data_IF_309742303853
#
_entry.id   IF_309742303853
#
_cell.length_a   1.000
_cell.length_b   1.000
_cell.length_c   1.000
_cell.angle_alpha   90.00
_cell.angle_beta   90.00
_cell.angle_gamma   90.00
#
_symmetry.space_group_name_H-M   'P 1'
#
loop_
_entity.id
_entity.type
_entity.pdbx_description
1 polymer ?
#
# COMPACT_ATOMS: atom_id res chain seq x y z
N UNK A 1 6.24 -33.24 -25.27
CA UNK A 1 6.84 -31.91 -24.99
C UNK A 1 6.29 -31.29 -23.46
N UNK A 2 7.33 -31.64 -22.65
CA UNK A 2 6.50 -30.96 -21.04
C UNK A 2 5.75 -30.15 -20.97
N UNK A 3 4.54 -29.93 -20.62
CA UNK A 3 3.86 -29.06 -20.47
C UNK A 3 4.23 -28.56 -19.34
N UNK A 4 4.90 -26.88 -19.73
CA UNK A 4 4.91 -25.94 -18.72
C UNK A 4 4.18 -26.05 -17.99
N UNK A 5 4.10 -25.81 -16.74
CA UNK A 5 3.21 -26.15 -15.95
C UNK A 5 3.61 -24.32 -15.31
N UNK A 6 2.25 -23.33 -15.65
CA UNK A 6 2.72 -22.43 -15.53
C UNK A 6 1.52 -21.78 -14.50
N UNK A 7 1.91 -20.72 -13.63
CA UNK A 7 1.40 -20.14 -12.50
C UNK A 7 0.88 -18.96 -13.47
N UNK A 8 0.07 -18.02 -12.22
CA UNK A 8 -0.74 -17.11 -13.26
C UNK A 8 -0.64 -15.96 -11.76
N UNK A 9 -0.12 -14.39 -12.01
CA UNK A 9 -0.28 -13.68 -11.15
C UNK A 9 -1.23 -12.50 -11.83
N UNK A 10 -2.16 -11.94 -10.93
CA UNK A 10 -2.82 -10.89 -11.40
C UNK A 10 -2.33 -9.47 -11.13
N UNK A 11 -1.94 -8.91 -11.45
CA UNK A 11 -1.43 -7.81 -11.28
C UNK A 11 -2.22 -6.05 -11.39
N UNK A 12 -1.80 -5.44 -11.21
CA UNK A 12 -2.83 -3.47 -11.58
C UNK A 12 -1.90 -3.32 -13.01
N UNK A 13 -3.05 -3.10 -13.59
CA UNK A 13 -2.45 -2.38 -15.17
C UNK A 13 -1.54 -1.03 -14.79
N UNK A 14 -2.15 -0.14 -13.70
CA UNK A 14 -1.27 1.13 -13.46
C UNK A 14 -0.83 0.50 -12.15
N UNK A 15 0.28 0.79 -11.86
CA UNK A 15 1.13 0.99 -10.29
C UNK A 15 0.34 1.38 -9.45
N UNK A 16 -0.34 1.23 -8.07
CA UNK A 16 -0.93 1.43 -7.22
C UNK A 16 -2.40 1.92 -7.24
N UNK A 17 -2.79 1.73 -8.51
CA UNK A 17 -4.42 1.78 -9.59
C UNK A 17 -5.03 0.82 -9.39
N UNK A 18 -5.79 0.22 -8.81
CA UNK A 18 -6.46 -1.00 -8.65
C UNK A 18 -7.74 -1.04 -9.97
N UNK A 19 -8.17 0.33 -9.58
CA UNK A 19 -9.37 1.26 -10.19
C UNK A 19 -9.16 0.77 -11.84
N UNK A 20 -8.14 1.23 -12.44
CA UNK A 20 -7.96 1.01 -13.67
C UNK A 20 -7.65 -0.43 -14.10
N UNK A 21 -7.81 -1.50 -13.36
CA UNK A 21 -8.27 -2.97 -13.65
C UNK A 21 -7.09 -3.82 -13.75
N UNK A 22 -6.99 -5.26 -13.59
CA UNK A 22 -6.10 -5.55 -13.41
C UNK A 22 -5.66 -6.95 -14.70
N UNK A 23 -4.34 -6.61 -14.77
CA UNK A 23 -3.80 -7.71 -15.97
C UNK A 23 -3.33 -9.02 -15.42
N UNK A 24 -3.04 -9.77 -16.16
CA UNK A 24 -1.92 -11.69 -15.71
C UNK A 24 -1.02 -11.34 -16.14
N UNK A 25 -0.07 -12.11 -15.70
CA UNK A 25 1.66 -12.39 -16.01
C UNK A 25 1.25 -14.10 -15.36
N UNK A 26 2.50 -14.52 -16.01
CA UNK A 26 2.38 -16.36 -16.38
C UNK A 26 4.15 -16.30 -16.00
N UNK A 27 4.64 -17.37 -15.47
CA UNK A 27 5.66 -17.80 -15.74
C UNK A 27 5.82 -19.53 -14.68
N UNK A 28 7.03 -19.83 -15.22
CA UNK A 28 7.22 -21.70 -14.72
C UNK A 28 6.53 -21.72 -12.95
N UNK A 29 5.98 -22.43 -12.87
CA UNK A 29 5.42 -22.82 -11.14
C UNK A 29 6.81 -23.23 -10.10
N UNK A 30 7.30 -23.78 -11.05
CA UNK A 30 9.03 -24.45 -9.90
C UNK A 30 9.93 -23.34 -9.86
N UNK A 31 9.67 -21.97 -10.99
CA UNK A 31 10.74 -21.19 -10.56
C UNK A 31 9.94 -20.18 -9.46
N UNK A 32 8.37 -19.86 -10.17
CA UNK A 32 8.42 -18.93 -8.95
C UNK A 32 8.07 -19.64 -7.67
N UNK A 33 7.96 -20.80 -7.14
CA UNK A 33 7.80 -21.46 -5.55
C UNK A 33 9.67 -20.89 -5.22
N UNK A 34 10.38 -21.37 -5.99
CA UNK A 34 11.72 -21.32 -5.92
C UNK A 34 12.26 -19.49 -5.76
N UNK A 35 11.69 -18.63 -5.77
CA UNK A 35 11.54 -16.84 -5.88
C UNK A 35 10.68 -16.52 -4.99
N UNK A 36 9.89 -17.68 -4.31
CA UNK A 36 8.60 -17.43 -3.35
C UNK A 36 7.67 -16.15 -3.59
N UNK A 37 7.55 -15.74 -4.94
CA UNK A 37 6.45 -14.78 -5.44
C UNK A 37 5.46 -14.69 -4.99
N UNK A 38 4.89 -13.36 -3.76
CA UNK A 38 3.74 -13.48 -3.55
C UNK A 38 2.48 -13.49 -4.33
N UNK A 39 1.69 -13.88 -4.09
CA UNK A 39 0.36 -13.70 -5.30
C UNK A 39 -0.35 -12.35 -4.20
N UNK A 40 -0.70 -11.78 -4.55
CA UNK A 40 -1.23 -10.27 -4.41
C UNK A 40 -3.05 -10.19 -4.42
N UNK A 41 -3.50 -11.19 -5.10
CA UNK A 41 -4.92 -11.21 -5.77
C UNK A 41 -5.14 -12.61 -5.84
N UNK A 42 -5.81 -13.46 -5.41
CA UNK A 42 -6.51 -14.47 -5.38
C UNK A 42 -7.80 -14.48 -6.48
N UNK A 43 -8.36 -13.53 -6.66
CA UNK A 43 -10.39 -13.86 -7.11
C UNK A 43 -10.44 -12.43 -7.40
N UNK A 44 -11.93 -12.05 -7.44
CA UNK A 44 -12.67 -11.23 -7.37
C UNK A 44 -12.56 -10.52 -6.44
N UNK A 45 -12.13 -9.10 -6.41
CA UNK A 45 -12.08 -7.66 -5.54
C UNK A 45 -13.17 -6.60 -5.23
N UNK A 46 -13.74 -6.82 -3.70
CA UNK A 46 -14.18 -6.00 -3.95
C UNK A 46 -14.10 -4.64 -3.26
N UNK A 47 -14.38 -3.68 -3.68
CA UNK A 47 -13.80 -2.08 -3.23
C UNK A 47 -14.97 -1.47 -2.43
N UNK A 48 -15.05 -1.20 -1.70
CA UNK A 48 -16.02 -0.17 -1.02
C UNK A 48 -16.04 1.38 -1.99
N UNK A 49 -17.48 1.77 -2.34
CA UNK A 49 -17.43 3.15 -3.15
C UNK A 49 -17.32 4.32 -2.15
N UNK A 50 -15.82 4.98 -2.96
CA UNK A 50 -15.67 5.87 -2.10
C UNK A 50 -16.83 7.01 -1.93
N UNK A 51 -17.68 6.78 -2.95
CA UNK A 51 -18.90 8.32 -3.04
C UNK A 51 -19.89 7.95 -2.40
N UNK A 52 -20.29 8.25 -1.67
CA UNK A 52 -21.81 8.10 -1.01
C UNK A 52 -21.98 9.27 -0.88
N UNK A 53 -22.17 10.95 -1.43
CA UNK A 53 -22.54 11.51 -1.43
C UNK A 53 -23.96 12.03 -2.56
N UNK A 54 -24.93 12.65 -2.13
CA UNK A 54 -25.47 13.16 -1.04
C UNK A 54 -26.68 13.37 -1.37
N UNK A 55 -27.29 13.09 0.04
CA UNK A 55 -29.05 13.52 -0.51
C UNK A 55 -29.68 13.39 1.74
N UNK A 56 -29.49 14.55 2.44
CA UNK A 56 -30.44 14.64 3.44
C UNK A 56 -31.99 14.87 2.99
N UNK A 57 -32.51 13.63 2.72
CA UNK A 57 -33.34 13.72 2.63
C UNK A 57 -34.30 13.92 3.71
N UNK A 58 -35.29 15.00 3.78
CA UNK A 58 -35.54 15.08 5.28
C UNK A 58 -36.38 14.01 5.66
N UNK A 59 -37.08 13.32 6.93
CA UNK A 59 -37.91 12.16 6.97
C UNK A 59 -39.42 12.18 7.03
N UNK A 60 -39.80 13.40 6.50
CA UNK A 60 -40.88 14.09 5.94
C UNK A 60 -41.20 14.03 4.74
N UNK A 61 -39.90 14.17 4.09
CA UNK A 61 -40.47 13.72 2.43
C UNK A 61 -40.37 12.65 1.92
N UNK A 62 -41.62 12.35 1.99
CA UNK A 62 -42.36 10.61 1.01
C UNK A 62 -42.26 11.21 -0.61
N UNK A 63 -40.80 10.99 -0.92
CA UNK A 63 -40.68 10.98 -2.50
C UNK A 63 -40.69 9.36 -2.78
N UNK A 64 -41.85 8.79 -3.74
CA UNK A 64 -42.07 7.59 -4.02
C UNK A 64 -41.96 7.00 -5.42
N UNK A 65 -40.46 8.02 -5.54
CA UNK A 65 -39.73 7.11 -7.15
C UNK A 65 -38.05 7.15 -6.84
N UNK A 66 -37.85 7.20 -5.91
CA UNK A 66 -36.24 6.91 -6.11
C UNK A 66 -35.98 5.92 -5.07
N UNK A 67 -35.90 4.50 -6.12
CA UNK A 67 -35.05 3.56 -5.68
C UNK A 67 -33.55 3.44 -6.17
N UNK A 68 -32.70 4.21 -5.21
CA UNK A 68 -31.29 4.04 -5.18
C UNK A 68 -31.07 2.54 -5.36
N UNK A 69 -30.02 1.78 -6.80
CA UNK A 69 -29.56 0.88 -6.76
C UNK A 69 -28.50 0.82 -6.42
N UNK A 70 -27.67 1.35 -5.00
CA UNK A 70 -26.43 1.70 -4.64
C UNK A 70 -25.45 0.20 -4.99
N UNK A 71 -24.76 0.12 -5.58
CA UNK A 71 -23.43 -1.11 -5.00
C UNK A 71 -22.75 -0.36 -4.08
N UNK A 72 -22.95 -0.92 -2.90
CA UNK A 72 -22.21 -0.47 -1.76
C UNK A 72 -20.61 -1.05 -2.34
N UNK A 73 -20.45 -1.65 -3.21
CA UNK A 73 -19.17 -2.29 -3.63
C UNK A 73 -18.71 -2.20 -5.04
N UNK A 74 -17.63 -1.66 -5.43
CA UNK A 74 -16.91 -1.93 -7.06
C UNK A 74 -16.65 -3.57 -7.52
N UNK A 75 -16.32 -4.35 -8.14
CA UNK A 75 -16.10 -5.61 -8.11
C UNK A 75 -15.07 -5.56 -9.01
N UNK A 76 -14.18 -6.17 -8.53
CA UNK A 76 -12.76 -5.92 -10.04
C UNK A 76 -12.75 -7.08 -10.04
N UNK A 77 -12.90 -7.90 -11.20
CA UNK A 77 -12.76 -9.29 -11.55
C UNK A 77 -11.45 -9.39 -12.55
N UNK A 78 -10.67 -10.40 -12.14
CA UNK A 78 -10.07 -11.06 -12.59
C UNK A 78 -10.01 -11.31 -14.26
N UNK A 79 -8.60 -10.51 -15.03
CA UNK A 79 -9.61 -10.92 -16.68
C UNK A 79 -9.49 -12.37 -16.82
N UNK A 80 -10.32 -12.21 -18.10
CA UNK A 80 -9.82 -13.67 -18.59
C UNK A 80 -8.08 -14.05 -19.31
N UNK A 81 -7.78 -15.43 -18.67
CA UNK A 81 -6.46 -15.64 -19.11
C UNK A 81 -5.98 -15.97 -21.03
N UNK A 82 -6.53 -15.07 -21.67
CA UNK A 82 -6.68 -15.09 -23.27
C UNK A 82 -5.71 -14.27 -23.90
N UNK A 83 -6.19 -14.22 -25.42
CA UNK A 83 -5.48 -13.07 -25.92
C UNK A 83 -3.60 -13.25 -26.50
N UNK A 84 -3.53 -12.04 -27.20
CA UNK A 84 -2.47 -11.80 -27.22
C UNK A 84 -1.62 -11.63 -26.25
N UNK A 85 0.29 -12.35 -26.13
CA UNK A 85 0.86 -12.30 -25.16
C UNK A 85 2.49 -11.56 -25.45
N UNK A 86 3.10 -10.59 -24.44
CA UNK A 86 4.21 -10.21 -24.75
C UNK A 86 5.14 -11.71 -23.62
N UNK A 87 6.59 -11.82 -24.51
CA UNK A 87 7.47 -12.31 -23.76
C UNK A 87 8.60 -11.42 -23.00
N UNK A 88 8.84 -11.14 -22.02
CA UNK A 88 9.78 -10.87 -21.29
C UNK A 88 10.66 -12.15 -20.44
N UNK A 89 12.28 -11.36 -20.03
CA UNK A 89 12.96 -12.15 -19.82
C UNK A 89 13.33 -11.52 -18.26
N UNK A 90 13.46 -12.09 -17.14
CA UNK A 90 14.41 -11.98 -15.67
C UNK A 90 15.42 -12.24 -15.80
N UNK A 91 16.82 -11.53 -15.99
CA UNK A 91 17.57 -12.02 -15.71
C UNK A 91 17.59 -12.19 -13.91
N UNK A 92 18.30 -13.09 -13.59
CA UNK A 92 18.94 -13.37 -12.10
C UNK A 92 19.79 -14.39 -12.09
N UNK A 93 20.52 -13.79 -11.10
CA UNK A 93 21.98 -14.77 -10.75
C UNK A 93 22.79 -15.37 -12.13
N UNK A 94 22.66 -14.83 -13.37
CA UNK A 94 23.45 -15.68 -14.73
C UNK A 94 21.56 -16.34 -15.23
N UNK A 95 20.91 -16.48 -14.95
CA UNK A 95 19.69 -16.87 -15.66
C UNK A 95 18.91 -15.97 -16.25
N UNK A 96 18.44 -16.80 -17.47
CA UNK A 96 17.60 -16.28 -18.04
C UNK A 96 16.63 -16.65 -18.39
N UNK A 97 15.22 -16.45 -17.42
CA UNK A 97 13.77 -16.55 -17.04
C UNK A 97 12.49 -16.16 -17.60
N UNK A 98 11.95 -16.83 -18.58
CA UNK A 98 10.74 -16.24 -18.76
C UNK A 98 9.52 -15.99 -18.35
N UNK A 99 9.31 -14.26 -18.48
CA UNK A 99 7.87 -13.96 -18.00
C UNK A 99 6.69 -13.72 -18.96
N UNK A 100 5.28 -14.11 -18.95
CA UNK A 100 4.53 -14.02 -20.29
C UNK A 100 4.07 -13.13 -19.41
N UNK A 101 3.58 -11.36 -20.04
CA UNK A 101 2.49 -10.74 -19.68
C UNK A 101 1.51 -10.93 -20.74
N UNK A 102 -0.09 -10.26 -20.45
CA UNK A 102 -0.90 -9.92 -21.40
C UNK A 102 -0.13 -8.94 -22.13
N UNK A 103 -0.90 -8.99 -23.55
CA UNK A 103 -0.03 -7.49 -24.71
C UNK A 103 -0.77 -6.22 -23.44
N UNK A 104 -1.50 -5.64 -23.30
CA UNK A 104 -1.83 -4.53 -22.88
C UNK A 104 -1.23 -3.99 -21.33
N UNK A 105 -0.23 -5.29 -21.10
CA UNK A 105 0.20 -4.72 -19.92
C UNK A 105 1.31 -3.97 -19.75
N UNK A 106 1.58 -2.35 -19.36
CA UNK A 106 2.89 -1.66 -19.51
C UNK A 106 4.05 -2.12 -19.04
N UNK A 107 5.06 -1.47 -19.85
CA UNK A 107 6.40 -2.52 -19.05
C UNK A 107 6.71 -1.73 -17.75
N UNK A 108 6.31 -0.34 -17.11
CA UNK A 108 6.15 -0.06 -15.93
C UNK A 108 5.22 -0.69 -14.61
N UNK A 109 4.08 -1.25 -15.19
CA UNK A 109 3.15 -2.46 -14.01
C UNK A 109 3.94 -3.24 -14.07
N UNK A 110 4.97 -3.65 -14.82
CA UNK A 110 5.68 -5.48 -14.66
C UNK A 110 6.86 -5.08 -13.74
N UNK A 111 7.42 -3.65 -14.28
CA UNK A 111 8.69 -2.74 -13.23
C UNK A 111 7.99 -3.20 -12.16
N UNK A 112 6.92 -2.62 -11.43
CA UNK A 112 6.30 -2.50 -10.36
C UNK A 112 6.28 -3.40 -9.64
N UNK A 113 5.51 -4.41 -10.21
CA UNK A 113 4.84 -6.06 -9.45
C UNK A 113 6.33 -6.49 -9.46
N UNK A 114 7.90 -6.19 -10.30
CA UNK A 114 9.25 -7.01 -9.82
C UNK A 114 9.70 -6.56 -8.89
N UNK A 115 9.51 -5.14 -8.17
CA UNK A 115 10.31 -4.31 -7.02
C UNK A 115 9.63 -5.06 -5.68
N UNK A 116 8.14 -5.32 -5.82
CA UNK A 116 7.83 -5.74 -4.74
C UNK A 116 8.09 -6.81 -3.74
N UNK A 117 8.85 -7.41 -4.79
CA UNK A 117 9.28 -8.68 -4.20
C UNK A 117 10.64 -9.07 -4.59
N UNK A 118 11.24 -8.86 -5.88
CA UNK A 118 12.53 -9.25 -6.52
C UNK A 118 13.39 -8.25 -5.68
N UNK A 119 14.96 -8.97 -5.82
CA UNK A 119 15.95 -8.08 -5.17
C UNK A 119 16.20 -7.62 -6.49
N UNK A 120 17.34 -6.04 -5.82
CA UNK A 120 17.29 -4.84 -6.75
C UNK A 120 18.41 -5.43 -7.98
N UNK A 121 19.09 -6.49 -7.85
CA UNK A 121 19.94 -6.75 -8.83
C UNK A 121 19.23 -7.52 -10.35
N UNK A 122 18.04 -7.80 -10.08
CA UNK A 122 17.47 -8.38 -10.90
C UNK A 122 17.14 -7.55 -12.06
N UNK A 123 17.53 -7.71 -13.36
CA UNK A 123 17.72 -7.30 -14.78
C UNK A 123 15.77 -7.59 -15.96
N UNK A 124 14.99 -6.57 -16.05
CA UNK A 124 14.09 -6.87 -17.15
C UNK A 124 14.36 -6.85 -18.33
N UNK A 125 14.40 -7.91 -19.21
CA UNK A 125 14.72 -7.69 -20.38
C UNK A 125 13.49 -7.56 -21.12
N UNK A 126 12.82 -6.26 -22.17
CA UNK A 126 11.68 -6.32 -22.64
C UNK A 126 11.66 -6.94 -23.71
N UNK A 127 10.44 -7.46 -24.59
CA UNK A 127 10.80 -8.01 -26.53
C UNK A 127 11.47 -7.10 -27.34
N UNK A 128 11.28 -6.01 -26.93
CA UNK A 128 12.46 -5.25 -27.86
C UNK A 128 13.96 -4.86 -27.52
N UNK A 129 14.29 -6.02 -26.57
CA UNK A 129 15.45 -6.42 -25.62
C UNK A 129 16.34 -5.50 -25.27
N UNK A 130 15.40 -4.10 -24.69
CA UNK A 130 16.15 -3.57 -23.84
C UNK A 130 16.14 -4.13 -22.40
N UNK A 131 16.89 -3.90 -22.28
CA UNK A 131 17.65 -4.04 -20.25
C UNK A 131 17.11 -2.68 -19.76
N UNK A 132 16.00 -3.40 -18.27
CA UNK A 132 15.82 -2.50 -17.69
C UNK A 132 16.29 -3.03 -16.03
N UNK A 133 17.46 -2.16 -15.40
CA UNK A 133 18.02 -2.69 -14.10
C UNK A 133 16.93 -2.19 -13.20
N UNK A 134 16.54 -3.20 -12.24
CA UNK A 134 15.61 -2.68 -11.09
C UNK A 134 16.68 -1.53 -9.99
N UNK A 135 17.91 -1.56 -10.21
CA UNK A 135 19.05 -1.14 -9.18
C UNK A 135 19.05 0.48 -9.22
N UNK A 136 18.57 1.02 -8.42
CA UNK A 136 18.38 2.51 -8.03
C UNK A 136 16.58 2.56 -8.16
N UNK A 137 16.24 2.04 -8.88
CA UNK A 137 14.14 2.50 -8.89
C UNK A 137 13.68 1.81 -7.52
N UNK A 138 12.75 2.78 -7.24
CA UNK A 138 12.55 3.01 -5.81
C UNK A 138 10.98 1.45 -5.77
N UNK A 139 11.53 0.64 -5.22
CA UNK A 139 10.56 0.07 -5.27
C UNK A 139 9.36 0.63 -4.43
N UNK A 140 7.97 -0.19 -5.09
CA UNK A 140 6.62 0.38 -4.94
C UNK A 140 6.58 -0.16 -3.34
N UNK A 141 6.67 0.72 -2.59
CA UNK A 141 6.73 1.40 -1.40
C UNK A 141 6.41 0.35 0.26
N UNK A 142 7.64 0.10 0.48
CA UNK A 142 7.39 -0.02 2.17
C UNK A 142 7.63 1.57 2.51
N UNK A 143 6.37 2.00 2.51
CA UNK A 143 6.98 3.30 3.45
C UNK A 143 6.43 2.89 4.88
N UNK A 144 7.18 4.01 5.65
CA UNK A 144 7.13 3.69 7.21
C UNK A 144 6.11 4.90 7.76
N UNK A 145 5.36 5.09 8.91
CA UNK A 145 5.40 5.86 9.65
C UNK A 145 6.30 5.54 10.82
N UNK A 146 7.13 6.70 11.76
CA UNK A 146 7.81 6.34 12.67
C UNK A 146 7.46 7.33 13.69
N UNK A 147 8.01 6.96 15.02
CA UNK A 147 7.86 7.80 16.17
C UNK A 147 9.41 7.75 16.58
N UNK A 148 9.41 9.31 16.70
CA UNK A 148 11.08 9.04 17.23
C UNK A 148 10.84 10.39 18.58
N UNK A 149 11.73 9.78 19.90
CA UNK A 149 11.60 10.81 21.03
C UNK A 149 12.78 11.56 20.91
N UNK A 150 12.83 12.86 21.30
CA UNK A 150 13.79 13.62 21.55
C UNK A 150 13.96 13.86 23.33
N UNK A 151 14.96 13.61 24.38
CA UNK A 151 14.97 13.60 25.61
C UNK A 151 14.68 14.59 26.39
N UNK A 152 15.73 15.73 25.48
CA UNK A 152 15.78 17.36 25.98
C UNK A 152 14.63 18.29 25.73
N UNK A 153 13.52 18.14 24.61
CA UNK A 153 12.70 18.74 23.92
C UNK A 153 11.47 17.97 24.76
N UNK A 154 11.66 16.85 25.28
CA UNK A 154 10.63 15.78 25.67
C UNK A 154 9.54 15.61 24.69
N UNK A 155 9.73 15.61 23.51
CA UNK A 155 9.03 15.71 22.27
C UNK A 155 8.52 14.44 21.17
N UNK A 156 7.67 14.01 20.73
CA UNK A 156 7.60 12.85 19.92
C UNK A 156 7.65 13.60 18.34
N UNK A 157 8.18 13.52 17.56
CA UNK A 157 8.49 13.21 15.93
C UNK A 157 7.53 12.15 15.47
N UNK A 158 6.25 12.50 14.83
CA UNK A 158 5.68 12.11 14.57
C UNK A 158 6.22 12.07 12.43
N UNK A 159 6.32 11.29 12.01
CA UNK A 159 7.01 11.51 10.10
C UNK A 159 7.14 10.15 9.70
N UNK A 160 7.34 10.52 8.25
CA UNK A 160 7.40 9.33 7.40
C UNK A 160 8.69 9.13 6.37
N UNK A 161 8.97 7.62 6.33
CA UNK A 161 10.29 7.49 5.07
C UNK A 161 10.13 6.42 4.45
N UNK A 162 10.86 6.49 3.32
CA UNK A 162 11.02 5.04 2.84
C UNK A 162 11.98 4.38 3.19
N UNK A 163 13.32 4.75 4.00
CA UNK A 163 14.21 4.35 4.74
C UNK A 163 14.75 4.56 6.09
N UNK A 164 13.70 4.05 7.43
CA UNK A 164 13.91 5.08 8.62
C UNK A 164 15.09 4.95 9.43
N UNK A 165 16.14 4.34 9.08
CA UNK A 165 16.98 4.03 9.24
C UNK A 165 18.33 4.99 9.30
N UNK A 166 18.38 5.24 7.92
CA UNK A 166 18.98 6.97 7.12
C UNK A 166 17.72 7.91 7.59
N UNK A 167 16.71 7.55 8.10
CA UNK A 167 16.17 9.24 7.99
C UNK A 167 16.36 9.72 9.52
N UNK A 168 16.03 8.49 10.77
CA UNK A 168 16.89 8.53 12.08
C UNK A 168 18.33 9.33 11.78
N UNK A 169 19.09 8.42 11.28
CA UNK A 169 21.01 8.79 11.16
C UNK A 169 20.93 10.89 10.48
N UNK A 170 20.03 10.51 9.64
CA UNK A 170 19.95 12.51 9.21
C UNK A 170 19.40 13.20 9.94
N UNK A 171 18.69 12.89 10.98
CA UNK A 171 17.74 13.94 11.64
C UNK A 171 18.77 13.92 12.75
N UNK A 172 19.60 12.43 13.32
CA UNK A 172 20.74 12.86 14.84
C UNK A 172 21.73 13.51 14.54
N UNK A 173 22.12 14.24 13.06
CA UNK A 173 22.92 15.14 13.12
C UNK A 173 22.97 16.77 12.94
N UNK A 174 21.53 16.67 13.45
CA UNK A 174 20.92 18.23 13.59
C UNK A 174 20.51 17.85 15.37
N UNK A 175 20.86 16.93 16.06
CA UNK A 175 20.06 16.77 17.31
C UNK A 175 21.49 16.28 18.42
N UNK A 176 21.47 17.27 19.18
CA UNK A 176 22.84 16.80 20.47
C UNK A 176 22.76 15.90 21.39
N UNK A 177 21.56 15.12 20.88
CA UNK A 177 21.17 14.19 21.97
C UNK A 177 20.63 13.10 20.99
N UNK A 178 20.66 11.88 21.77
CA UNK A 178 20.43 10.46 21.30
C UNK A 178 18.72 10.23 20.77
N UNK A 179 18.74 10.38 19.31
CA UNK A 179 17.30 10.10 19.18
C UNK A 179 16.51 9.03 19.36
N UNK A 180 15.85 8.67 19.83
CA UNK A 180 15.16 6.81 20.47
C UNK A 180 14.29 6.70 19.04
N UNK A 181 14.32 5.91 18.77
CA UNK A 181 13.25 5.16 18.04
C UNK A 181 11.91 4.71 18.85
N UNK A 182 11.12 5.11 18.95
CA UNK A 182 10.07 4.57 20.04
C UNK A 182 9.05 3.42 19.27
N UNK A 183 8.85 3.05 17.61
CA UNK A 183 7.31 2.68 16.75
C UNK A 183 8.03 3.12 15.42
N UNK A 184 8.20 1.98 14.30
CA UNK A 184 8.03 2.12 13.31
C UNK A 184 6.69 1.13 12.20
N UNK A 185 5.75 1.83 12.07
CA UNK A 185 4.69 0.79 11.43
C UNK A 185 5.09 0.73 9.87
N UNK A 186 4.85 -0.06 9.22
CA UNK A 186 4.89 -0.52 7.49
C UNK A 186 3.83 -0.07 7.00
N UNK A 187 3.77 0.75 6.02
CA UNK A 187 2.49 1.38 5.40
C UNK A 187 2.79 0.63 3.76
N UNK A 188 1.60 0.30 3.08
CA UNK A 188 1.52 -1.00 1.68
C UNK A 188 2.14 0.11 0.55
N UNK A 189 2.12 1.44 0.64
CA UNK A 189 2.03 2.43 -0.07
C UNK A 189 2.52 3.50 0.00
N UNK A 190 3.36 4.54 -0.66
CA UNK A 190 3.73 6.20 -0.21
C UNK A 190 2.12 6.97 0.30
N UNK A 191 1.44 6.80 -0.88
CA UNK A 191 0.20 7.55 -0.66
C UNK A 191 -0.50 7.10 0.95
N UNK A 192 -0.67 5.93 1.12
CA UNK A 192 -1.20 5.41 1.80
C UNK A 192 -0.25 5.80 3.61
N UNK A 193 0.71 6.19 3.34
CA UNK A 193 1.97 6.79 4.71
C UNK A 193 1.62 8.65 4.56
N UNK A 194 1.08 8.84 3.53
CA UNK A 194 1.03 10.47 3.67
C UNK A 194 -0.26 10.90 3.91
N UNK A 195 -1.09 10.11 3.90
CA UNK A 195 -2.66 10.21 4.33
C UNK A 195 -2.72 9.83 6.14
N UNK A 196 -1.66 8.78 6.57
CA UNK A 196 -1.97 8.23 7.68
C UNK A 196 -0.84 9.66 8.74
N UNK A 197 -0.11 10.07 7.74
CA UNK A 197 0.71 11.26 8.93
C UNK A 197 0.60 12.25 8.52
N UNK A 198 -0.92 12.80 7.77
CA UNK A 198 -1.44 13.94 7.63
C UNK A 198 -2.69 13.31 8.77
N UNK A 199 -3.18 12.32 8.91
CA UNK A 199 -4.48 11.92 10.17
C UNK A 199 -3.59 11.78 11.29
N UNK A 200 -2.64 11.66 12.00
CA UNK A 200 -1.58 11.40 13.21
C UNK A 200 -1.39 13.01 13.48
N UNK A 201 -0.75 13.55 12.41
CA UNK A 201 -0.83 15.11 12.82
C UNK A 201 -2.13 16.32 13.04
N UNK A 202 -3.47 15.43 12.58
CA UNK A 202 -4.60 16.06 12.78
C UNK A 202 -4.86 15.72 13.96
N UNK A 203 -4.70 14.54 14.54
CA UNK A 203 -5.48 13.34 15.60
C UNK A 203 -4.81 14.49 16.53
N UNK A 204 -3.40 14.61 16.87
CA UNK A 204 -2.54 15.13 17.92
C UNK A 204 -2.08 16.48 17.68
N UNK A 205 -3.09 17.34 16.97
CA UNK A 205 -2.71 18.46 16.93
C UNK A 205 -2.64 19.63 17.81
N UNK A 206 -3.54 19.01 19.06
CA UNK A 206 -3.41 20.23 20.38
C UNK A 206 -1.81 19.32 21.03
N UNK A 207 -1.04 18.77 20.70
CA UNK A 207 -0.43 18.47 21.27
C UNK A 207 1.12 19.04 20.82
N UNK A 208 0.85 19.02 19.55
CA UNK A 208 2.43 20.26 18.22
C UNK A 208 2.72 21.19 18.66
N UNK A 209 3.74 20.82 18.72
CA UNK A 209 5.23 22.34 19.27
C UNK A 209 5.18 22.82 18.47
N UNK A 210 6.52 22.11 17.10
CA UNK A 210 6.97 22.70 15.99
C UNK A 210 6.77 22.03 15.50
N UNK A 211 6.51 22.58 13.60
CA UNK A 211 6.63 21.46 12.64
C UNK A 211 5.55 20.05 12.79
N UNK A 212 6.95 19.02 12.74
CA UNK A 212 6.21 17.67 12.95
C UNK A 212 6.73 17.37 14.19
N UNK A 213 6.98 17.71 15.67
CA UNK A 213 7.34 17.65 16.95
C UNK A 213 5.91 17.67 17.68
N UNK A 214 5.64 16.90 18.81
CA UNK A 214 4.35 16.81 19.58
C UNK A 214 4.99 16.64 20.92
N UNK A 215 4.15 16.67 21.52
CA UNK A 215 4.57 16.98 23.05
C UNK A 215 4.41 15.45 23.26
N UNK A 216 5.83 15.02 24.20
CA UNK A 216 4.98 13.88 24.51
C UNK A 216 4.29 13.36 25.87
N UNK A 217 3.21 13.28 25.70
CA UNK A 217 1.87 13.37 26.49
C UNK A 217 1.94 11.50 26.49
N UNK A 218 0.92 12.07 27.39
CA UNK A 218 0.70 10.15 28.01
C UNK A 218 -0.45 9.60 27.06
N UNK A 219 -1.37 10.49 26.81
CA UNK A 219 -2.35 10.25 25.16
C UNK A 219 -1.33 9.51 24.23
N UNK A 220 -0.62 10.24 23.53
CA UNK A 220 0.45 10.02 22.72
C UNK A 220 1.40 8.53 22.60
N UNK A 221 1.83 8.55 23.66
CA UNK A 221 2.30 7.59 24.26
C UNK A 221 1.85 6.51 24.51
N UNK A 222 0.34 6.21 24.94
CA UNK A 222 -0.27 4.96 25.11
C UNK A 222 -1.34 4.76 23.76
N UNK A 223 -1.35 5.40 22.82
CA UNK A 223 -1.14 5.26 21.38
C UNK A 223 -0.45 4.72 20.86
N UNK A 224 1.45 4.82 20.69
CA UNK A 224 2.31 4.14 19.89
C UNK A 224 2.27 2.76 20.62
N UNK A 225 2.21 2.73 22.19
CA UNK A 225 2.17 1.36 22.13
C UNK A 225 0.86 0.35 21.88
N UNK A 226 -0.07 1.05 21.94
CA UNK A 226 -1.17 0.00 21.35
C UNK A 226 -1.29 -0.41 20.12
N UNK A 227 -0.68 0.26 19.30
CA UNK A 227 0.11 0.26 18.26
C UNK A 227 0.54 -0.98 17.12
N UNK A 228 -0.54 -2.17 17.35
CA UNK A 228 0.20 -2.98 16.58
C UNK A 228 -0.48 -3.09 14.78
N UNK A 229 0.31 -3.89 14.54
CA UNK A 229 0.23 -3.65 13.02
C UNK A 229 -1.29 -3.83 12.47
N UNK A 230 -2.12 -4.74 13.35
CA UNK A 230 -3.04 -5.20 13.04
C UNK A 230 -4.33 -4.00 13.12
N UNK A 231 -4.00 -2.98 14.11
CA UNK A 231 -4.41 -2.13 14.25
C UNK A 231 -5.50 -1.10 13.42
N UNK A 232 -4.44 -0.91 12.55
CA UNK A 232 -3.96 -0.25 11.28
C UNK A 232 -5.03 -0.81 10.46
N UNK A 233 -4.57 -1.86 9.95
CA UNK A 233 -5.42 -2.86 9.09
C UNK A 233 -6.97 -2.76 9.18
N UNK A 234 -6.92 -2.65 10.88
CA UNK A 234 -8.85 -2.66 10.89
C UNK A 234 -9.48 -1.01 10.78
N UNK A 235 -8.47 -0.16 11.40
CA UNK A 235 -8.99 0.94 12.16
C UNK A 235 -8.71 2.23 10.46
N UNK A 236 -8.22 1.74 9.58
CA UNK A 236 -8.45 2.47 8.36
C UNK A 236 -9.78 2.18 7.70
N UNK A 237 -10.02 1.01 7.82
CA UNK A 237 -10.68 0.59 6.87
C UNK A 237 -12.44 1.00 7.65
N UNK A 238 -12.36 1.21 9.15
CA UNK A 238 -13.46 1.04 10.11
C UNK A 238 -13.16 3.19 10.32
N UNK A 239 -12.66 4.01 10.17
CA UNK A 239 -12.43 5.20 9.85
C UNK A 239 -13.24 6.42 8.84
N UNK A 240 -13.41 5.48 7.52
CA UNK A 240 -14.47 6.17 7.37
C UNK A 240 -15.68 5.64 7.21
N UNK A 241 -15.88 5.57 8.65
CA UNK A 241 -17.73 5.90 8.88
C UNK A 241 -18.06 7.05 9.51
N UNK A 242 -18.93 7.93 9.58
CA UNK A 242 -19.23 9.06 10.09
C UNK A 242 -20.46 8.22 10.63
N UNK A 243 -20.63 8.06 11.86
CA UNK A 243 -21.98 7.81 12.61
C UNK A 243 -22.02 8.32 14.28
N UNK A 244 -22.36 9.45 14.22
CA UNK A 244 -23.11 9.79 15.54
C UNK A 244 -23.58 8.38 15.20
N UNK A 245 -23.63 7.50 16.62
CA UNK A 245 -24.24 6.40 16.89
C UNK A 245 -24.46 5.96 18.73
N UNK A 246 -25.12 6.52 19.95
CA UNK A 246 -24.99 6.18 20.86
C UNK A 246 -25.10 4.28 20.99
N UNK A 247 -24.53 4.07 21.96
CA UNK A 247 -24.06 2.11 22.10
C UNK A 247 -26.07 1.79 22.75
N UNK A 248 -26.04 0.87 21.91
CA UNK A 248 -27.38 0.04 22.27
C UNK A 248 -27.20 -1.70 23.58
N UNK A 249 -27.17 -0.65 24.84
CA UNK A 249 -27.75 -1.60 25.60
C UNK A 249 -28.29 -1.25 27.11
N UNK A 250 -29.19 -0.31 26.39
CA UNK A 250 -30.24 0.14 27.14
C UNK A 250 -30.26 1.64 27.97
N UNK A 251 -30.42 2.89 28.31
CA UNK A 251 -29.97 3.74 28.84
C UNK A 251 -29.12 4.53 28.61
#
# INVERSE_FOLDING_TARGET
MPTQNLTVYFIEKVPEDILQGLSWVKMDYNIAQRLQIPVKYTGVIAIPNPEPYSCPIHPEDKLPWIKPNYQSHYYIHPPEIRGKKKKFLLHIKGENIALYAQYSLTTEAIVSWLLSWADSDVQLITPGNKRISLEGKIKPNKAFIYFIFNSDSYAIKIGRASDVEKRLQSLQTSSPVLLQMLKVIPVDSVKKSQELEAYLHTKFRHLRMSGEWFRADPELRNYIIRCDESYFKDSFLRQFSPKSSVRLSEI
#
